data_IF_008793177283
#
_entry.id   IF_008793177283
#
_cell.length_a   1.000
_cell.length_b   1.000
_cell.length_c   1.000
_cell.angle_alpha   90.00
_cell.angle_beta   90.00
_cell.angle_gamma   90.00
#
_symmetry.space_group_name_H-M   'P 1'
#
loop_
_entity.id
_entity.type
_entity.pdbx_description
1 polymer ?
#
# COMPACT_ATOMS: atom_id res chain seq x y z
N UNK A 1 1.92 17.86 -21.41
CA UNK A 1 1.19 16.64 -20.56
C UNK A 1 2.55 16.48 -20.25
N UNK A 2 3.58 15.53 -20.64
CA UNK A 2 5.14 14.75 -19.89
C UNK A 2 5.23 15.94 -19.12
N UNK A 3 5.79 17.05 -19.21
CA UNK A 3 6.45 17.94 -18.22
C UNK A 3 5.54 17.94 -17.27
N UNK A 4 4.04 17.90 -16.84
CA UNK A 4 3.57 17.61 -15.63
C UNK A 4 3.77 16.85 -15.12
N UNK A 5 3.57 15.40 -15.20
CA UNK A 5 3.75 14.48 -15.16
C UNK A 5 5.14 14.41 -13.75
N UNK A 6 6.23 14.50 -15.31
CA UNK A 6 7.94 15.04 -14.54
C UNK A 6 8.11 15.99 -13.59
N UNK A 7 7.20 17.40 -13.44
CA UNK A 7 7.62 18.00 -12.25
C UNK A 7 6.70 17.73 -10.90
N UNK A 8 5.45 17.14 -11.69
CA UNK A 8 5.18 16.31 -10.37
C UNK A 8 5.34 15.48 -9.38
N UNK A 9 6.32 15.02 -10.41
CA UNK A 9 7.02 13.29 -9.78
C UNK A 9 8.42 13.84 -9.27
N UNK A 10 9.00 14.44 -9.27
CA UNK A 10 10.10 15.51 -9.30
C UNK A 10 9.60 16.25 -7.31
N UNK A 11 8.79 16.79 -7.05
CA UNK A 11 7.63 17.23 -6.26
C UNK A 11 8.32 16.20 -4.90
N UNK A 12 7.11 15.37 -5.69
CA UNK A 12 6.70 14.55 -4.96
C UNK A 12 8.15 13.64 -4.13
N UNK A 13 9.01 13.08 -4.90
CA UNK A 13 10.64 12.81 -4.41
C UNK A 13 10.69 13.38 -3.32
N UNK A 14 10.96 14.91 -3.62
CA UNK A 14 11.52 16.28 -2.65
C UNK A 14 10.73 15.96 -1.13
N UNK A 15 9.47 15.72 -1.47
CA UNK A 15 8.72 15.80 -0.28
C UNK A 15 8.50 13.99 0.48
N UNK A 16 8.91 12.92 -0.18
CA UNK A 16 8.94 11.99 0.50
C UNK A 16 10.36 12.06 0.65
N UNK A 17 11.42 12.19 0.21
CA UNK A 17 13.04 12.54 1.11
C UNK A 17 12.58 13.66 2.28
N UNK A 18 12.25 14.22 2.63
CA UNK A 18 11.79 15.43 3.92
C UNK A 18 11.13 14.43 4.50
N UNK A 19 9.91 14.08 4.36
CA UNK A 19 8.62 13.56 5.39
C UNK A 19 7.94 11.80 5.24
N UNK A 20 8.60 11.37 4.60
CA UNK A 20 8.59 9.98 3.98
C UNK A 20 7.53 9.51 3.57
N UNK A 21 6.75 8.55 3.76
CA UNK A 21 5.50 7.75 3.50
C UNK A 21 4.13 8.63 4.35
N UNK A 22 4.81 8.92 5.55
CA UNK A 22 3.67 9.48 6.23
C UNK A 22 2.78 11.00 5.36
N UNK A 23 3.67 11.54 4.57
CA UNK A 23 3.16 12.63 4.15
C UNK A 23 2.06 12.17 3.10
N UNK A 24 2.31 11.01 2.12
CA UNK A 24 0.93 10.70 1.07
C UNK A 24 -0.18 9.50 2.27
N UNK A 25 -0.08 9.33 3.25
CA UNK A 25 -0.98 8.06 3.81
C UNK A 25 -2.53 8.81 3.52
N UNK A 26 -2.59 10.08 4.06
CA UNK A 26 -3.79 10.50 3.39
C UNK A 26 -4.49 10.60 1.95
N UNK A 27 -3.83 10.74 1.17
CA UNK A 27 -3.64 10.72 -0.33
C UNK A 27 -3.76 9.27 -0.48
N UNK A 28 -3.02 8.28 -0.16
CA UNK A 28 -2.76 7.16 -0.49
C UNK A 28 -4.44 6.58 0.08
N UNK A 29 -5.42 6.84 1.34
CA UNK A 29 -6.11 6.26 1.68
C UNK A 29 -7.56 6.87 0.46
N UNK A 30 -7.41 7.92 0.33
CA UNK A 30 -8.45 8.44 -0.89
C UNK A 30 -8.47 7.77 -2.20
N UNK A 31 -7.06 6.94 -2.78
CA UNK A 31 -7.14 6.54 -4.14
C UNK A 31 -6.90 4.93 -4.01
N UNK A 32 -7.16 4.13 -2.32
CA UNK A 32 -6.72 2.82 -2.30
C UNK A 32 -7.73 2.19 -3.11
N UNK A 33 -7.26 1.38 -3.87
CA UNK A 33 -8.21 0.43 -4.53
C UNK A 33 -8.58 -0.95 -3.53
N UNK A 34 -7.17 -1.22 -2.99
CA UNK A 34 -7.82 -2.40 -1.92
C UNK A 34 -8.04 -2.39 -1.18
N UNK A 35 -8.80 -1.16 -0.33
CA UNK A 35 -9.19 -1.25 0.80
C UNK A 35 -10.21 -1.94 0.96
N UNK A 36 -10.67 -2.22 1.69
CA UNK A 36 -12.10 -3.13 2.07
C UNK A 36 -12.24 -4.16 1.57
N UNK A 37 -11.42 -4.66 0.08
CA UNK A 37 -11.48 -5.85 -0.60
C UNK A 37 -10.86 -7.22 0.06
N UNK A 38 -11.54 -8.16 -0.60
CA UNK A 38 -11.23 -9.48 0.33
C UNK A 38 -9.97 -9.26 -0.88
N UNK A 39 -8.70 -10.52 -0.68
CA UNK A 39 -7.85 -10.36 -1.51
C UNK A 39 -7.02 -11.92 -1.01
N UNK A 40 -6.31 -12.11 -1.85
CA UNK A 40 -5.26 -13.29 -1.29
C UNK A 40 -3.80 -13.32 -1.62
N UNK A 41 -3.06 -13.34 -0.97
CA UNK A 41 -1.50 -12.82 -0.90
C UNK A 41 -0.63 -14.05 -0.43
N UNK A 42 0.45 -14.58 -1.09
CA UNK A 42 1.28 -15.76 -0.91
C UNK A 42 2.51 -14.53 -0.05
N UNK A 43 2.76 -14.50 0.98
CA UNK A 43 3.76 -14.11 1.93
C UNK A 43 4.42 -14.89 2.81
N UNK A 44 5.66 -15.10 3.05
CA UNK A 44 7.01 -15.89 3.69
C UNK A 44 6.30 -17.25 3.01
N UNK A 45 6.42 -17.42 1.90
CA UNK A 45 5.86 -18.66 1.53
C UNK A 45 4.23 -19.72 1.83
N UNK A 46 3.04 -18.36 2.49
CA UNK A 46 1.74 -19.38 3.27
C UNK A 46 1.14 -18.19 2.51
N UNK A 47 -0.23 -19.27 1.77
CA UNK A 47 -1.41 -18.28 1.37
C UNK A 47 -1.65 -18.20 2.63
N UNK A 48 -1.87 -16.04 2.10
CA UNK A 48 -3.21 -15.77 3.15
C UNK A 48 -3.99 -15.20 2.53
N UNK A 49 -5.27 -15.45 3.43
CA UNK A 49 -6.20 -14.89 2.92
C UNK A 49 -6.63 -13.93 3.72
N UNK A 50 -7.58 -13.02 3.37
CA UNK A 50 -8.01 -11.35 4.01
C UNK A 50 -8.72 -10.14 3.53
N UNK A 51 -8.74 -9.09 4.42
CA UNK A 51 -9.62 -7.70 3.83
C UNK A 51 -8.17 -6.97 3.74
N UNK A 52 -8.26 -6.04 3.18
CA UNK A 52 -7.25 -4.99 2.88
C UNK A 52 -7.80 -4.20 4.03
N UNK A 53 -7.00 -3.74 4.87
CA UNK A 53 -7.15 -2.37 5.51
C UNK A 53 -6.04 -1.33 5.43
N UNK A 54 -6.09 -0.92 4.13
CA UNK A 54 -4.97 0.09 3.63
C UNK A 54 -3.68 0.04 3.98
N UNK A 55 -3.14 0.74 4.19
CA UNK A 55 -0.75 0.80 4.48
C UNK A 55 -0.99 1.15 6.09
N UNK A 56 -0.13 0.85 6.47
CA UNK A 56 0.88 1.38 7.60
C UNK A 56 1.60 2.79 7.13
N UNK A 57 2.20 3.39 8.29
CA UNK A 57 3.17 4.33 7.95
C UNK A 57 4.17 4.64 7.52
N UNK A 58 5.10 2.55 7.34
CA UNK A 58 5.91 2.46 6.76
C UNK A 58 5.23 2.35 5.11
N UNK A 59 4.65 1.93 4.63
CA UNK A 59 4.02 1.41 3.63
C UNK A 59 3.34 0.30 3.24
N UNK A 60 3.50 -0.78 4.20
CA UNK A 60 3.14 -1.99 4.38
C UNK A 60 1.44 -1.77 4.66
N UNK A 61 1.27 -2.90 3.52
CA UNK A 61 0.25 -3.53 3.29
C UNK A 61 -0.76 -4.08 4.64
N UNK A 62 -1.74 -3.87 4.91
CA UNK A 62 -2.44 -4.27 6.45
C UNK A 62 -3.49 -4.89 6.04
N UNK A 63 -3.56 -6.20 6.36
CA UNK A 63 -4.40 -7.18 5.77
C UNK A 63 -4.90 -7.79 7.22
N UNK A 64 -6.19 -8.01 7.48
CA UNK A 64 -6.84 -8.18 8.37
C UNK A 64 -7.42 -9.67 8.20
N UNK A 65 -6.83 -10.58 8.69
CA UNK A 65 -7.28 -11.90 8.60
C UNK A 65 -8.10 -12.82 9.79
N UNK A 66 -9.16 -13.56 9.81
CA UNK A 66 -10.17 -13.61 10.75
C UNK A 66 -9.11 -13.92 12.33
N UNK A 67 -8.02 -14.52 12.31
CA UNK A 67 -7.23 -14.31 13.89
C UNK A 67 -6.22 -13.73 14.32
N UNK A 68 -5.48 -12.99 12.81
CA UNK A 68 -4.68 -11.62 13.12
C UNK A 68 -4.46 -10.76 12.02
N UNK A 69 -3.65 -9.60 12.52
CA UNK A 69 -3.30 -8.48 11.53
C UNK A 69 -2.22 -9.14 10.85
N UNK A 70 -1.85 -9.33 9.68
CA UNK A 70 -0.88 -9.60 8.71
C UNK A 70 0.29 -7.62 8.44
N UNK A 71 1.10 -7.29 8.25
CA UNK A 71 1.36 -5.97 7.87
C UNK A 71 2.59 -6.75 6.38
N UNK A 72 2.31 -6.50 5.58
CA UNK A 72 2.96 -7.30 3.86
C UNK A 72 3.67 -6.31 3.47
N UNK A 73 5.06 -6.37 3.45
CA UNK A 73 5.78 -5.26 2.32
C UNK A 73 6.20 -5.94 1.02
N UNK A 74 6.07 -5.01 -0.04
CA UNK A 74 5.64 -5.49 -1.25
C UNK A 74 7.25 -6.07 -2.03
N UNK A 75 7.08 -7.40 -1.75
CA UNK A 75 8.08 -7.86 -2.77
C UNK A 75 6.95 -9.32 -3.39
N UNK A 76 5.38 -9.29 -3.12
CA UNK A 76 4.56 -9.95 -3.44
C UNK A 76 3.97 -10.07 -4.25
N UNK A 77 3.08 -10.61 -5.03
CA UNK A 77 1.86 -10.13 -6.51
C UNK A 77 0.51 -11.18 -5.35
N UNK A 78 -0.05 -9.48 -5.61
CA UNK A 78 -1.60 -9.58 -4.83
C UNK A 78 -2.58 -9.97 -5.69
N UNK A 79 -3.12 -11.04 -4.95
CA UNK A 79 -4.50 -11.56 -6.01
C UNK A 79 -5.81 -11.35 -5.37
N UNK A 80 -6.45 -10.76 -6.16
CA UNK A 80 -8.01 -10.04 -6.20
C UNK A 80 -9.13 -11.75 -6.00
N UNK A 81 -9.76 -11.93 -5.04
CA UNK A 81 -10.51 -12.66 -5.01
C UNK A 81 -12.01 -11.93 -5.04
#
# INVERSE_FOLDING_TARGET
>A
LHEKLINNFLKSCQRFEQYGFSAFQAQWHQHDYLLGKQLELNYQDKKTIGTANGVNAHGALIIKSNTTTIEAYSSEQIHLI
#
